data_IF_419383354627
#
_entry.id   IF_419383354627
#
_cell.length_a   1.000
_cell.length_b   1.000
_cell.length_c   1.000
_cell.angle_alpha   90.00
_cell.angle_beta   90.00
_cell.angle_gamma   90.00
#
_symmetry.space_group_name_H-M   'P 1'
#
loop_
_entity.id
_entity.type
_entity.pdbx_description
1 polymer ?
#
# COMPACT_ATOMS: atom_id res chain seq x y z
N UNK A 1 26.22 -49.15 -17.73
CA UNK A 1 24.69 -48.07 -17.88
C UNK A 1 24.60 -47.33 -16.46
N UNK A 2 24.94 -46.31 -16.51
CA UNK A 2 24.20 -45.48 -15.33
C UNK A 2 23.42 -44.26 -15.37
N UNK A 3 22.13 -44.58 -14.62
CA UNK A 3 20.71 -43.78 -15.12
C UNK A 3 21.35 -42.80 -14.28
N UNK A 4 21.19 -41.19 -14.48
CA UNK A 4 20.91 -40.44 -14.37
C UNK A 4 19.80 -39.68 -13.64
N UNK A 5 19.94 -40.05 -12.50
CA UNK A 5 18.37 -39.36 -12.01
C UNK A 5 18.26 -38.13 -11.90
N UNK A 6 17.65 -37.02 -12.29
CA UNK A 6 17.48 -35.99 -12.43
C UNK A 6 16.27 -35.38 -11.66
N UNK A 7 17.27 -34.44 -10.63
CA UNK A 7 16.28 -33.73 -9.34
C UNK A 7 15.68 -32.95 -10.07
N UNK A 8 14.30 -32.82 -10.34
CA UNK A 8 13.26 -31.70 -10.48
C UNK A 8 12.85 -31.09 -9.33
N UNK A 9 13.62 -30.17 -9.10
CA UNK A 9 13.76 -28.89 -7.91
C UNK A 9 11.56 -28.74 -8.12
N UNK A 10 10.68 -29.01 -7.61
CA UNK A 10 9.81 -28.45 -7.84
C UNK A 10 9.66 -27.11 -7.12
N UNK A 11 9.35 -26.04 -8.10
CA UNK A 11 9.14 -24.88 -8.47
C UNK A 11 7.85 -24.83 -7.95
N UNK A 12 7.23 -24.93 -6.91
CA UNK A 12 5.99 -24.17 -6.60
C UNK A 12 5.53 -23.16 -7.39
N UNK A 13 3.97 -23.70 -7.60
CA UNK A 13 3.71 -22.76 -9.01
C UNK A 13 3.13 -21.50 -8.29
N UNK A 14 4.43 -20.51 -8.16
CA UNK A 14 4.00 -19.09 -7.56
C UNK A 14 2.78 -18.60 -8.77
N UNK A 15 1.70 -18.32 -7.44
CA UNK A 15 0.35 -17.81 -7.92
C UNK A 15 0.83 -16.43 -7.95
N UNK A 16 0.50 -16.13 -9.84
CA UNK A 16 0.71 -14.81 -10.72
C UNK A 16 0.39 -14.00 -9.84
N UNK A 17 0.55 -13.01 -8.97
CA UNK A 17 0.60 -11.90 -7.79
C UNK A 17 0.85 -11.07 -9.16
N UNK A 18 -0.57 -10.14 -9.94
CA UNK A 18 -0.60 -9.50 -10.41
C UNK A 18 -1.08 -7.80 -9.79
N UNK A 19 0.01 -7.33 -9.04
CA UNK A 19 -0.96 -5.93 -8.46
C UNK A 19 -0.51 -4.83 -8.93
N UNK A 20 -1.59 -3.32 -9.15
CA UNK A 20 -1.55 -2.15 -9.21
C UNK A 20 -1.42 -1.29 -8.24
N UNK A 21 -0.38 -0.10 -7.55
CA UNK A 21 -0.95 0.34 -6.60
C UNK A 21 -0.50 1.68 -6.72
N UNK A 22 -1.12 2.78 -6.25
CA UNK A 22 -1.41 3.86 -6.02
C UNK A 22 -0.31 4.61 -5.21
N UNK A 23 0.29 4.92 -4.36
CA UNK A 23 0.50 5.97 -3.01
C UNK A 23 0.99 6.89 -3.44
N UNK A 24 0.08 8.09 -3.00
CA UNK A 24 0.02 9.25 -2.98
C UNK A 24 0.09 10.40 -1.67
N UNK A 25 0.94 11.33 -1.47
CA UNK A 25 0.98 11.78 -0.88
C UNK A 25 1.92 13.42 -0.77
N UNK A 26 2.30 14.15 -0.24
CA UNK A 26 3.44 15.24 -0.08
C UNK A 26 4.89 14.99 -0.13
N UNK A 27 5.65 15.74 -0.15
CA UNK A 27 7.27 15.84 -0.09
C UNK A 27 7.58 15.84 1.14
N UNK A 28 8.16 14.91 1.91
CA UNK A 28 8.72 14.31 3.63
C UNK A 28 7.92 13.92 3.66
N UNK A 29 6.63 13.27 3.62
CA UNK A 29 5.85 12.27 4.14
C UNK A 29 6.21 10.42 4.26
N UNK A 30 7.10 10.49 3.57
CA UNK A 30 8.08 8.88 2.99
C UNK A 30 7.62 7.87 2.33
N UNK A 31 6.35 9.38 1.37
CA UNK A 31 5.84 7.75 0.24
C UNK A 31 7.25 6.85 -0.31
N UNK A 32 8.79 7.45 -0.62
CA UNK A 32 9.70 6.59 -0.83
C UNK A 32 9.50 5.53 0.18
N UNK A 33 9.74 5.57 1.09
CA UNK A 33 9.59 4.45 2.02
C UNK A 33 8.76 3.28 1.61
N UNK A 34 7.12 3.71 1.85
CA UNK A 34 5.96 2.75 0.96
C UNK A 34 6.54 2.11 -0.35
N UNK A 35 6.97 2.71 -1.36
CA UNK A 35 7.59 2.36 -2.40
C UNK A 35 8.26 1.03 -1.90
N UNK A 36 9.46 1.37 -1.17
CA UNK A 36 10.88 0.54 -0.83
C UNK A 36 10.13 -0.89 -0.26
N UNK A 37 9.06 -0.71 0.57
CA UNK A 37 8.60 -1.84 1.35
C UNK A 37 8.15 -2.92 0.26
N UNK A 38 7.54 -2.10 -0.60
CA UNK A 38 6.75 -3.33 -1.35
C UNK A 38 7.72 -3.65 -2.51
N UNK A 39 8.77 -3.15 -2.91
CA UNK A 39 9.50 -3.30 -3.90
C UNK A 39 10.38 -4.55 -2.90
N UNK A 40 10.50 -4.08 -1.51
CA UNK A 40 11.45 -5.44 -1.06
C UNK A 40 10.54 -6.61 -0.68
N UNK A 41 8.99 -6.47 -1.06
CA UNK A 41 8.73 -7.90 -0.82
C UNK A 41 8.81 -8.33 -2.47
N UNK A 42 8.36 -7.73 -3.46
CA UNK A 42 8.60 -8.54 -4.75
C UNK A 42 9.67 -8.89 -4.62
N UNK A 43 11.05 -8.03 -4.54
CA UNK A 43 12.62 -8.74 -4.78
C UNK A 43 12.57 -10.02 -3.83
N UNK A 44 12.42 -9.84 -3.16
CA UNK A 44 12.36 -11.15 -1.81
C UNK A 44 11.69 -12.35 -2.72
N UNK A 45 10.62 -12.46 -2.77
CA UNK A 45 9.79 -13.72 -3.65
C UNK A 45 9.71 -13.74 -5.02
N UNK A 46 10.77 -12.69 -5.98
CA UNK A 46 10.83 -13.03 -7.19
C UNK A 46 9.96 -12.34 -8.26
N UNK A 47 8.97 -11.46 -7.76
CA UNK A 47 7.80 -10.79 -8.53
C UNK A 47 9.25 -10.03 -9.26
N UNK A 48 8.15 -9.77 -10.70
CA UNK A 48 8.85 -8.30 -11.33
C UNK A 48 7.89 -7.54 -11.04
N UNK A 49 8.78 -6.25 -11.24
CA UNK A 49 8.69 -5.01 -10.21
C UNK A 49 8.74 -3.51 -11.33
N UNK A 50 7.82 -2.95 -11.46
CA UNK A 50 7.93 -1.50 -12.42
C UNK A 50 7.32 -0.64 -11.91
N UNK A 51 7.72 0.48 -11.80
CA UNK A 51 7.15 1.79 -11.14
C UNK A 51 7.43 2.85 -11.89
N UNK A 52 6.73 4.02 -11.48
CA UNK A 52 7.18 5.47 -12.25
C UNK A 52 6.67 6.54 -11.00
N UNK A 53 7.66 7.34 -10.89
CA UNK A 53 7.78 8.05 -9.80
C UNK A 53 7.22 9.94 -10.03
N UNK A 54 6.32 10.36 -9.68
CA UNK A 54 5.98 12.01 -10.71
C UNK A 54 6.19 13.36 -9.01
N UNK A 55 6.72 13.59 -9.36
CA UNK A 55 7.18 14.33 -7.95
C UNK A 55 6.61 16.13 -9.12
N UNK A 56 5.59 16.91 -7.60
CA UNK A 56 5.46 18.26 -7.89
C UNK A 56 6.48 19.15 -8.07
N UNK A 57 6.41 20.30 -8.63
CA UNK A 57 7.31 21.32 -8.85
C UNK A 57 8.57 21.65 -7.80
N UNK A 58 7.90 21.22 -6.34
CA UNK A 58 8.49 21.81 -4.88
C UNK A 58 8.52 20.68 -4.48
N UNK A 59 10.03 20.67 -3.82
CA UNK A 59 10.78 19.43 -3.73
C UNK A 59 10.55 19.20 -1.94
N UNK A 60 10.06 19.90 -1.49
CA UNK A 60 9.05 19.77 0.59
C UNK A 60 7.51 20.97 0.39
N UNK A 61 7.06 19.52 0.49
CA UNK A 61 5.32 20.25 0.21
C UNK A 61 4.97 20.24 -1.09
N UNK A 62 5.30 19.75 -1.90
CA UNK A 62 4.86 19.40 -3.04
C UNK A 62 4.43 18.05 -3.91
N UNK A 63 3.10 17.50 -4.27
CA UNK A 63 2.35 16.36 -4.12
C UNK A 63 3.63 15.29 -4.87
N UNK A 64 3.53 14.41 -4.43
CA UNK A 64 4.22 13.14 -4.63
C UNK A 64 2.95 11.91 -5.15
N UNK A 65 3.15 11.43 -5.99
CA UNK A 65 2.60 10.28 -6.89
C UNK A 65 3.65 9.33 -7.21
N UNK A 66 3.49 7.92 -6.48
CA UNK A 66 3.98 6.74 -7.05
C UNK A 66 2.85 5.59 -7.67
N UNK A 67 3.48 4.92 -8.93
CA UNK A 67 2.75 4.29 -9.52
C UNK A 67 3.84 3.00 -9.33
N UNK A 68 2.94 1.76 -8.61
CA UNK A 68 3.66 0.20 -8.61
C UNK A 68 3.19 -0.52 -9.06
N UNK A 69 3.48 -1.62 -10.00
CA UNK A 69 2.85 -2.88 -10.65
C UNK A 69 3.47 -3.88 -9.73
N UNK A 70 3.23 -4.82 -9.69
CA UNK A 70 4.44 -6.21 -9.57
C UNK A 70 3.65 -7.05 -9.73
N UNK A 71 4.11 -7.59 -10.49
CA UNK A 71 3.44 -9.11 -11.39
C UNK A 71 3.87 -8.87 -13.03
N UNK A 72 3.17 -9.10 -14.05
CA UNK A 72 3.77 -9.45 -15.39
C UNK A 72 2.59 -7.81 -16.21
N UNK A 73 3.80 -7.16 -16.66
CA UNK A 73 3.15 -6.13 -16.55
C UNK A 73 4.44 -4.94 -17.50
N UNK A 74 3.93 -4.87 -18.48
CA UNK A 74 4.76 -4.06 -19.89
C UNK A 74 5.17 -2.24 -19.48
N UNK A 75 4.28 -1.67 -18.59
CA UNK A 75 4.28 -0.51 -18.80
C UNK A 75 4.06 0.10 -17.23
N UNK A 76 5.06 1.36 -16.66
CA UNK A 76 4.89 1.36 -15.48
C UNK A 76 3.81 2.30 -14.80
N UNK A 77 3.03 2.94 -15.27
CA UNK A 77 1.95 4.14 -15.09
C UNK A 77 0.32 2.64 -14.93
N UNK A 78 0.09 2.91 -13.89
CA UNK A 78 -1.32 2.55 -13.63
C UNK A 78 -1.99 3.46 -14.72
N UNK A 79 -3.29 2.82 -15.51
CA UNK A 79 -4.28 3.16 -15.81
C UNK A 79 -5.70 3.76 -15.07
N UNK A 80 -6.16 4.74 -15.55
CA UNK A 80 -7.12 5.21 -14.60
C UNK A 80 -8.07 3.89 -14.52
N UNK A 81 -8.57 3.81 -13.15
CA UNK A 81 -9.69 2.39 -12.80
C UNK A 81 -8.63 1.28 -13.10
N UNK A 82 -7.92 1.49 -12.98
CA UNK A 82 -6.78 -0.02 -12.92
C UNK A 82 -5.69 0.23 -11.58
N UNK A 83 -6.17 0.76 -10.64
CA UNK A 83 -5.56 0.38 -9.18
C UNK A 83 -6.22 -0.41 -8.67
N UNK A 84 -5.58 -1.55 -7.31
CA UNK A 84 -6.03 -2.55 -6.93
C UNK A 84 -5.81 -1.78 -5.65
N UNK A 85 -5.06 -1.24 -5.19
CA UNK A 85 -5.02 -0.09 -4.17
C UNK A 85 -4.43 1.36 -3.97
N UNK A 86 -4.97 1.86 -3.54
CA UNK A 86 -4.49 3.25 -3.28
C UNK A 86 -4.15 3.35 -1.80
N UNK A 87 -3.40 3.85 -1.57
CA UNK A 87 -2.49 4.41 -0.20
C UNK A 87 -2.29 5.77 -0.06
N UNK A 88 -2.99 6.70 0.29
CA UNK A 88 -2.76 8.12 0.50
C UNK A 88 -2.38 8.84 1.72
N UNK A 89 -1.47 8.69 1.78
CA UNK A 89 -0.47 9.63 3.06
C UNK A 89 -0.96 11.27 3.46
N UNK A 90 -1.63 12.02 2.56
CA UNK A 90 -2.44 13.10 2.62
C UNK A 90 -3.62 13.36 2.31
N UNK A 91 -4.97 13.84 2.74
CA UNK A 91 -6.29 13.86 2.57
C UNK A 91 -6.51 14.17 1.29
N UNK A 92 -6.08 15.45 0.85
CA UNK A 92 -6.61 16.19 -0.01
C UNK A 92 -5.60 15.62 -1.31
N UNK A 93 -4.90 14.65 -1.39
CA UNK A 93 -4.20 14.21 -2.32
C UNK A 93 -4.77 12.96 -2.67
N UNK A 94 -5.27 12.09 -1.60
CA UNK A 94 -6.57 10.95 -2.01
C UNK A 94 -7.42 11.83 -2.94
N UNK A 95 -8.43 12.61 -2.71
CA UNK A 95 -9.18 13.15 -3.80
C UNK A 95 -8.57 13.44 -5.26
N UNK A 96 -7.77 13.69 -5.41
CA UNK A 96 -6.30 13.92 -6.57
C UNK A 96 -6.51 12.33 -7.42
N UNK A 97 -6.39 11.52 -6.61
CA UNK A 97 -6.01 9.98 -6.88
C UNK A 97 -6.85 8.97 -6.98
N UNK A 98 -8.02 9.04 -6.29
CA UNK A 98 -9.44 8.69 -6.46
C UNK A 98 -9.77 7.81 -7.78
N UNK A 99 -9.30 8.59 -9.24
CA UNK A 99 -10.14 7.88 -10.27
C UNK A 99 -9.48 6.83 -10.81
N UNK A 100 -7.78 6.73 -10.11
CA UNK A 100 -6.81 5.53 -10.35
C UNK A 100 -7.56 4.05 -9.92
N UNK A 101 -8.57 4.20 -8.65
CA UNK A 101 -9.18 3.33 -7.92
C UNK A 101 -9.63 2.64 -9.64
N UNK A 102 -9.44 1.14 -9.08
CA UNK A 102 -10.89 -0.01 -10.26
C UNK A 102 -11.86 -0.28 -9.68
N UNK A 103 -13.34 -0.11 -10.72
CA UNK A 103 -14.57 -0.59 -10.06
C UNK A 103 -14.64 -2.08 -9.66
N UNK A 104 -15.62 -2.48 -9.11
CA UNK A 104 -15.84 -3.51 -9.17
C UNK A 104 -16.52 -3.76 -10.32
N UNK A 105 -16.20 -5.23 -11.33
CA UNK A 105 -16.43 -5.34 -12.59
C UNK A 105 -16.56 -7.19 -12.51
N UNK A 106 -17.48 -8.01 -12.74
CA UNK A 106 -17.66 -8.74 -13.74
C UNK A 106 -17.36 -10.14 -12.47
N UNK A 107 -17.69 -9.90 -11.12
CA UNK A 107 -17.74 -10.57 -10.05
C UNK A 107 -16.01 -10.20 -9.22
N UNK A 108 -15.54 -9.35 -9.65
CA UNK A 108 -14.13 -8.63 -8.75
C UNK A 108 -14.88 -7.74 -8.16
N UNK A 109 -14.03 -7.60 -6.91
CA UNK A 109 -14.16 -6.89 -6.12
C UNK A 109 -13.25 -5.64 -6.77
N UNK A 110 -13.70 -4.23 -5.94
CA UNK A 110 -13.47 -2.87 -6.40
C UNK A 110 -12.21 -2.82 -5.85
N UNK A 111 -11.26 -1.77 -5.94
CA UNK A 111 -9.98 -1.46 -5.38
C UNK A 111 -10.56 -1.15 -4.15
N UNK A 112 -9.50 -1.01 -3.27
CA UNK A 112 -9.08 -0.81 -1.80
C UNK A 112 -8.55 0.73 -1.80
N UNK A 113 -8.85 1.49 -0.78
CA UNK A 113 -8.27 2.99 -0.52
C UNK A 113 -8.06 3.26 0.67
N UNK A 114 -6.85 3.50 1.28
CA UNK A 114 -6.34 3.73 2.81
C UNK A 114 -6.06 5.68 2.95
N UNK A 115 -6.74 6.04 3.66
CA UNK A 115 -6.28 7.23 3.57
C UNK A 115 -5.94 7.84 4.82
N UNK A 116 -4.87 8.61 5.01
CA UNK A 116 -4.63 9.05 6.65
C UNK A 116 -5.20 10.57 5.91
N UNK A 117 -6.28 10.50 7.67
CA UNK A 117 -6.77 11.83 7.76
C UNK A 117 -7.58 11.74 9.10
N UNK A 118 -7.30 12.57 10.09
CA UNK A 118 -7.92 12.63 11.38
C UNK A 118 -9.16 12.93 11.91
N UNK A 119 -10.04 13.25 10.84
CA UNK A 119 -11.48 12.97 10.89
C UNK A 119 -11.84 11.69 10.01
N UNK A 120 -12.63 10.58 10.30
CA UNK A 120 -13.08 9.40 9.86
C UNK A 120 -14.02 10.14 8.78
N UNK A 121 -14.75 11.11 9.01
CA UNK A 121 -16.16 11.94 8.15
C UNK A 121 -15.89 12.74 7.25
N UNK A 122 -14.09 13.37 6.91
CA UNK A 122 -13.99 14.24 6.25
C UNK A 122 -14.48 13.85 4.61
N UNK A 123 -14.28 13.07 4.26
CA UNK A 123 -14.80 12.77 2.91
C UNK A 123 -16.14 13.38 2.34
N UNK A 124 -16.04 13.84 1.03
CA UNK A 124 -17.65 14.22 0.54
C UNK A 124 -18.48 12.87 0.73
N UNK A 125 -19.89 13.20 0.97
CA UNK A 125 -20.43 11.95 1.03
C UNK A 125 -21.19 11.73 -0.13
N UNK A 126 -21.18 12.47 -1.10
CA UNK A 126 -21.29 11.80 -2.52
C UNK A 126 -20.30 11.40 -3.16
N UNK A 127 -19.14 11.74 -2.56
CA UNK A 127 -17.92 11.53 -3.43
C UNK A 127 -17.80 9.81 -2.54
N UNK A 128 -18.19 10.07 -1.52
CA UNK A 128 -18.12 8.58 -1.21
C UNK A 128 -19.05 7.31 -1.31
N UNK A 129 -20.29 7.81 -1.20
CA UNK A 129 -21.60 7.15 -2.31
C UNK A 129 -21.21 6.55 -3.37
N UNK A 130 -20.46 7.37 -4.48
CA UNK A 130 -19.89 7.40 -5.88
C UNK A 130 -18.60 5.97 -5.91
N UNK A 131 -18.51 5.85 -5.08
CA UNK A 131 -17.35 5.17 -4.71
C UNK A 131 -17.38 3.74 -4.33
N UNK A 132 -18.50 3.57 -3.16
CA UNK A 132 -18.97 2.60 -2.35
C UNK A 132 -20.11 2.02 -3.89
N UNK A 133 -20.77 2.23 -4.23
CA UNK A 133 -21.59 2.41 -5.80
C UNK A 133 -20.73 1.64 -6.99
N UNK A 134 -19.48 1.94 -6.72
CA UNK A 134 -18.10 1.18 -7.82
C UNK A 134 -17.91 0.06 -6.98
N UNK A 135 -18.49 -0.25 -5.80
CA UNK A 135 -17.48 -1.41 -5.10
C UNK A 135 -16.50 -1.17 -4.45
N UNK A 136 -15.83 0.39 -4.64
CA UNK A 136 -14.25 0.59 -4.04
C UNK A 136 -14.84 0.83 -2.34
N UNK A 137 -13.62 -0.08 -1.92
CA UNK A 137 -13.58 0.09 -0.46
C UNK A 137 -12.86 1.54 -0.35
N UNK A 138 -13.05 2.43 0.92
CA UNK A 138 -12.54 3.63 1.09
C UNK A 138 -12.80 3.16 2.68
N UNK A 139 -11.43 3.17 3.45
CA UNK A 139 -10.95 3.06 4.86
C UNK A 139 -10.29 4.37 5.37
N UNK A 140 -10.61 5.01 6.49
CA UNK A 140 -10.04 6.84 6.65
C UNK A 140 -9.33 6.21 8.29
N UNK A 141 -8.02 6.39 8.30
CA UNK A 141 -7.30 6.16 9.52
C UNK A 141 -6.65 7.75 10.08
N UNK A 142 -6.32 7.86 11.08
CA UNK A 142 -5.76 8.94 11.94
C UNK A 142 -4.44 8.84 12.05
N UNK A 143 -3.72 8.09 10.87
CA UNK A 143 -2.58 7.28 10.99
C UNK A 143 -0.68 8.41 11.72
N UNK A 144 -1.43 9.76 11.19
CA UNK A 144 -0.63 10.80 12.11
C UNK A 144 -0.52 11.13 13.52
N UNK A 145 -2.06 10.90 14.15
CA UNK A 145 -2.36 10.52 15.45
C UNK A 145 -1.88 9.70 16.22
N UNK A 146 -1.82 8.40 15.68
CA UNK A 146 -1.12 7.20 16.31
C UNK A 146 0.48 7.17 15.85
N UNK A 147 1.00 7.63 14.56
CA UNK A 147 2.32 7.67 15.19
C UNK A 147 3.13 8.86 16.25
N UNK A 148 1.96 10.37 16.26
CA UNK A 148 2.30 11.02 17.18
C UNK A 148 2.64 10.07 18.75
N UNK A 149 1.58 9.74 18.93
CA UNK A 149 1.02 8.78 20.24
C UNK A 149 2.31 8.38 20.55
N UNK A 150 3.16 7.64 19.68
CA UNK A 150 4.16 6.62 19.60
C UNK A 150 5.39 7.21 19.66
N UNK A 151 5.48 8.58 20.02
CA UNK A 151 6.75 9.19 19.28
C UNK A 151 7.62 9.25 18.47
N UNK A 152 6.97 9.26 16.92
CA UNK A 152 7.07 9.33 15.87
C UNK A 152 6.12 9.76 14.89
N UNK A 153 6.25 11.40 14.64
CA UNK A 153 5.13 11.60 13.52
C UNK A 153 6.17 11.27 12.04
N UNK A 154 7.10 11.29 11.94
CA UNK A 154 7.70 10.39 10.43
C UNK A 154 7.52 8.85 9.95
N UNK A 155 6.68 8.25 10.77
CA UNK A 155 6.21 7.05 10.83
C UNK A 155 4.82 6.46 10.22
N UNK A 156 3.94 7.92 10.57
CA UNK A 156 2.84 8.29 10.04
C UNK A 156 2.59 7.34 8.56
N UNK A 157 3.81 7.12 7.88
CA UNK A 157 3.84 6.02 6.61
C UNK A 157 3.27 4.48 7.03
N UNK A 158 4.15 4.37 8.13
CA UNK A 158 4.35 2.98 8.67
C UNK A 158 3.04 2.36 9.36
N UNK A 159 2.22 3.40 9.94
CA UNK A 159 1.12 3.39 10.56
C UNK A 159 0.03 3.69 9.91
N UNK A 160 -0.17 3.96 8.80
CA UNK A 160 -1.00 3.42 7.41
C UNK A 160 -0.77 2.42 6.71
N UNK A 161 0.26 2.01 6.61
CA UNK A 161 0.67 0.38 6.00
C UNK A 161 -0.04 -0.90 6.89
N UNK A 162 0.27 -0.83 8.34
CA UNK A 162 -0.11 -1.46 9.03
C UNK A 162 -1.73 -1.18 9.22
N UNK A 163 -2.53 -0.28 9.53
CA UNK A 163 -3.93 -0.30 9.51
C UNK A 163 -4.34 -1.27 7.50
N UNK A 164 -3.61 -0.91 6.75
CA UNK A 164 -3.79 -1.31 5.47
C UNK A 164 -3.83 -2.85 5.46
N UNK A 165 -2.66 -3.89 5.94
CA UNK A 165 -2.38 -4.75 5.99
C UNK A 165 -3.41 -5.79 7.40
N UNK A 166 -4.36 -4.73 7.89
CA UNK A 166 -5.68 -5.60 8.51
C UNK A 166 -6.68 -5.84 7.43
N UNK A 167 -6.69 -5.27 6.44
CA UNK A 167 -8.10 -5.52 6.04
C UNK A 167 -7.82 -6.97 5.08
N UNK A 168 -8.48 -7.99 4.86
CA UNK A 168 -8.19 -9.44 4.33
C UNK A 168 -8.35 -8.72 3.06
N UNK A 169 -8.33 -8.19 2.26
CA UNK A 169 -8.44 -8.05 0.85
C UNK A 169 -7.48 -7.28 0.04
N UNK A 170 -6.38 -6.94 1.30
CA UNK A 170 -4.59 -6.47 1.21
C UNK A 170 -3.79 -7.35 0.66
N UNK A 171 -3.20 -7.33 -0.27
CA UNK A 171 -2.55 -8.19 -1.41
C UNK A 171 -1.68 -8.87 -0.56
N UNK A 172 -1.28 -8.10 0.53
CA UNK A 172 0.23 -8.76 1.27
C UNK A 172 -0.23 -9.45 2.35
N UNK A 173 0.54 -10.46 3.01
CA UNK A 173 0.41 -10.37 4.41
C UNK A 173 0.89 -9.81 5.03
N UNK A 174 -0.07 -9.43 6.43
CA UNK A 174 0.84 -8.84 7.45
C UNK A 174 2.67 -8.96 7.86
N UNK A 175 2.81 -10.65 7.75
CA UNK A 175 3.72 -10.92 8.22
C UNK A 175 5.14 -10.45 6.97
N UNK A 176 4.90 -10.85 5.69
CA UNK A 176 5.46 -10.20 4.31
C UNK A 176 6.02 -8.37 4.72
N UNK A 177 4.91 -7.68 5.08
CA UNK A 177 5.05 -6.26 5.37
C UNK A 177 5.93 -5.62 6.12
N UNK A 178 5.85 -6.32 7.42
CA UNK A 178 6.53 -6.72 8.82
C UNK A 178 8.30 -6.81 8.72
N UNK A 179 8.43 -7.55 7.86
CA UNK A 179 9.66 -8.56 7.46
C UNK A 179 10.12 -7.52 6.71
N UNK A 180 9.86 -6.61 5.64
CA UNK A 180 9.74 -6.20 4.34
C UNK A 180 10.42 -4.57 5.40
N UNK A 181 9.54 -3.61 6.06
CA UNK A 181 9.69 -3.10 7.16
C UNK A 181 11.11 -3.19 7.67
N UNK A 182 11.09 -4.19 8.56
CA UNK A 182 12.05 -4.68 9.10
C UNK A 182 13.84 -4.04 8.56
N UNK A 183 13.80 -5.09 7.23
CA UNK A 183 14.79 -4.81 6.15
C UNK A 183 14.69 -3.07 5.63
N UNK A 184 13.91 -2.68 5.35
CA UNK A 184 14.05 -1.42 4.14
C UNK A 184 14.46 -0.45 5.35
N UNK A 185 14.17 -0.14 6.73
CA UNK A 185 13.85 0.83 7.67
C UNK A 185 15.67 0.81 8.28
N UNK A 186 16.05 2.07 8.35
CA UNK A 186 17.38 2.14 9.22
C UNK A 186 17.43 1.53 10.67
N UNK A 187 18.39 0.62 11.10
CA UNK A 187 18.31 0.12 12.41
C UNK A 187 17.90 0.86 13.68
N UNK A 188 18.52 2.55 13.62
CA UNK A 188 17.81 3.36 14.66
C UNK A 188 16.65 3.38 14.43
N UNK A 189 15.41 3.43 13.76
CA UNK A 189 14.13 3.49 13.79
C UNK A 189 13.22 2.29 13.59
N UNK A 190 14.11 0.96 13.36
CA UNK A 190 13.54 -0.06 13.31
C UNK A 190 12.60 -0.70 14.17
N UNK A 191 13.05 -1.01 15.11
CA UNK A 191 12.25 -1.20 16.75
C UNK A 191 10.66 -0.49 16.99
N UNK A 192 11.35 1.08 16.21
CA UNK A 192 9.77 2.11 16.57
C UNK A 192 9.33 1.81 15.39
N UNK A 193 9.73 1.73 14.36
CA UNK A 193 8.80 1.24 13.13
C UNK A 193 7.88 0.22 13.30
N UNK A 194 8.93 -0.94 13.54
CA UNK A 194 8.01 -2.35 13.87
C UNK A 194 6.74 -2.34 14.96
N UNK A 195 7.06 -1.78 16.16
CA UNK A 195 6.09 -1.87 17.23
C UNK A 195 4.69 -0.16 16.50
N UNK A 196 5.23 0.24 15.95
CA UNK A 196 3.85 1.74 14.88
C UNK A 196 3.17 0.38 14.34
N UNK A 197 3.86 -0.39 13.11
CA UNK A 197 3.26 -1.44 12.46
C UNK A 197 2.22 -2.23 13.20
N UNK A 198 2.83 -2.58 14.38
CA UNK A 198 2.24 -3.61 14.61
C UNK A 198 1.08 -2.96 15.81
N UNK A 199 0.90 -1.87 16.22
CA UNK A 199 0.03 -1.12 16.93
C UNK A 199 -0.95 -0.88 15.78
N UNK A 200 -0.78 -0.54 14.75
CA UNK A 200 -1.60 -0.14 13.47
C UNK A 200 -2.86 -1.22 13.11
N UNK A 201 -1.83 -2.64 12.82
CA UNK A 201 -2.20 -3.81 12.20
C UNK A 201 -3.86 -4.10 13.29
N UNK A 202 -2.62 -3.76 14.65
CA UNK A 202 -4.24 -3.96 15.99
C UNK A 202 -5.50 -3.06 16.11
N UNK A 203 -5.19 -2.01 15.73
CA UNK A 203 -6.44 -1.08 15.73
C UNK A 203 -6.93 -1.18 14.45
N UNK A 204 -6.37 -1.44 13.25
CA UNK A 204 -7.10 -1.83 11.58
C UNK A 204 -7.82 -3.17 12.01
N UNK A 205 -7.51 -4.48 12.45
CA UNK A 205 -8.51 -5.72 13.26
C UNK A 205 -9.43 -5.22 13.74
N UNK A 206 -9.73 -3.69 14.46
CA UNK A 206 -10.80 -3.64 15.25
C UNK A 206 -11.83 -3.15 14.24
N UNK A 207 -11.55 -2.28 13.55
CA UNK A 207 -12.09 -1.14 12.82
C UNK A 207 -12.52 -2.02 11.44
N UNK A 208 -11.51 -2.72 10.76
CA UNK A 208 -11.84 -3.27 9.21
C UNK A 208 -12.41 -5.13 9.70
N UNK A 209 -13.38 -4.52 10.24
CA UNK A 209 -14.08 -6.10 10.15
C UNK A 209 -14.40 -6.48 8.98
N UNK A 210 -14.68 -7.76 8.56
CA UNK A 210 -14.76 -8.71 7.47
C UNK A 210 -16.60 -8.44 7.13
#
# INVERSE_FOLDING_TARGET
MAQQTAIRNPQSAMEKTNVQMIISGVGGQGVLLVTRIFSEIALKEGYPLIGSEDHGMSQRGGSVLTHIKIGDFDSPLVKKGGADVLLSLEKDEAYRTLHYLRPARNGQRGGLCFINAPDPDYMNPEIKTCLEEQGIGVYIFGADQMAREMGSLQSTNIALVGFAAAHPGFPFSHDRLRAAIERVTAQRFRELSLKIFDRSLLEGRKILKP
#
